data_IF_538282713787
#
_entry.id   IF_538282713787
#
_cell.length_a   1.000
_cell.length_b   1.000
_cell.length_c   1.000
_cell.angle_alpha   90.00
_cell.angle_beta   90.00
_cell.angle_gamma   90.00
#
_symmetry.space_group_name_H-M   'P 1'
#
loop_
_entity.id
_entity.type
_entity.pdbx_description
1 polymer ?
#
# COMPACT_ATOMS: atom_id res chain seq x y z
N UNK A 1 -56.15 -33.53 45.67
CA UNK A 1 -55.32 -34.35 45.60
C UNK A 1 -54.31 -33.53 44.53
N UNK A 2 -52.95 -32.80 45.05
CA UNK A 2 -52.89 -31.88 44.39
C UNK A 2 -51.53 -31.44 44.25
N UNK A 3 -51.03 -31.48 45.60
CA UNK A 3 -49.13 -31.37 45.96
C UNK A 3 -48.29 -32.32 45.67
N UNK A 4 -48.97 -33.28 45.18
CA UNK A 4 -47.61 -34.48 44.85
C UNK A 4 -47.34 -34.91 43.70
N UNK A 5 -48.50 -34.46 43.16
CA UNK A 5 -48.35 -34.10 41.32
C UNK A 5 -47.20 -32.92 41.21
N UNK A 6 -47.66 -31.97 41.63
CA UNK A 6 -46.49 -30.53 41.47
C UNK A 6 -45.22 -31.14 41.81
N UNK A 7 -44.36 -32.00 42.85
CA UNK A 7 -43.45 -31.96 43.62
C UNK A 7 -42.91 -33.17 42.70
N UNK A 8 -44.14 -34.04 41.72
CA UNK A 8 -43.01 -35.08 41.11
C UNK A 8 -42.97 -34.61 39.24
N UNK A 9 -43.56 -33.19 39.18
CA UNK A 9 -43.49 -33.31 38.11
C UNK A 9 -42.02 -32.02 38.12
N UNK A 10 -42.20 -31.17 39.04
CA UNK A 10 -40.78 -30.65 39.40
C UNK A 10 -39.46 -31.19 39.41
N UNK A 11 -39.47 -32.70 40.16
CA UNK A 11 -38.28 -33.75 39.81
C UNK A 11 -37.82 -34.45 38.42
N UNK A 12 -39.03 -34.14 37.66
CA UNK A 12 -39.15 -34.96 36.23
C UNK A 12 -38.33 -33.65 35.67
N UNK A 13 -39.10 -32.61 35.87
CA UNK A 13 -38.21 -31.11 35.16
C UNK A 13 -36.78 -31.19 35.30
N UNK A 14 -36.30 -31.61 36.82
CA UNK A 14 -35.12 -31.28 37.22
C UNK A 14 -34.07 -32.21 36.47
N UNK A 15 -34.36 -33.73 36.45
CA UNK A 15 -33.66 -34.74 36.43
C UNK A 15 -33.67 -34.73 34.59
N UNK A 16 -35.05 -34.16 33.64
CA UNK A 16 -34.94 -34.21 32.13
C UNK A 16 -33.80 -33.02 31.96
N UNK A 17 -33.76 -31.81 32.46
CA UNK A 17 -32.87 -30.47 32.22
C UNK A 17 -31.19 -31.43 33.04
N UNK A 18 -30.67 -31.62 33.80
CA UNK A 18 -30.04 -32.82 33.93
C UNK A 18 -28.77 -33.49 32.88
N UNK A 19 -30.43 -34.31 32.31
CA UNK A 19 -29.93 -35.43 31.14
C UNK A 19 -29.73 -34.49 29.58
N UNK A 20 -30.09 -33.54 29.83
CA UNK A 20 -30.23 -32.11 28.13
C UNK A 20 -28.56 -32.22 27.91
N UNK A 21 -28.47 -31.51 29.51
CA UNK A 21 -26.97 -31.03 29.60
C UNK A 21 -26.00 -31.93 29.56
N UNK A 22 -26.37 -33.13 30.06
CA UNK A 22 -25.05 -34.68 30.06
C UNK A 22 -25.32 -34.65 27.93
N UNK A 23 -25.94 -34.43 27.63
CA UNK A 23 -26.41 -34.82 25.88
C UNK A 23 -25.71 -34.06 25.26
N UNK A 24 -25.98 -32.80 25.50
CA UNK A 24 -25.28 -31.21 24.79
C UNK A 24 -23.46 -31.82 24.82
N UNK A 25 -23.10 -31.75 26.06
CA UNK A 25 -21.65 -32.41 26.23
C UNK A 25 -21.20 -33.52 25.80
N UNK A 26 -21.73 -34.56 25.25
CA UNK A 26 -21.17 -35.45 24.63
C UNK A 26 -20.99 -35.68 22.60
N UNK A 27 -21.28 -34.28 22.41
CA UNK A 27 -21.68 -34.03 20.84
C UNK A 27 -20.09 -33.51 20.25
N UNK A 28 -19.70 -33.14 21.33
CA UNK A 28 -18.25 -31.78 20.98
C UNK A 28 -16.74 -33.10 20.71
N UNK A 29 -17.17 -34.21 21.15
CA UNK A 29 -15.70 -34.93 21.33
C UNK A 29 -15.93 -36.03 20.17
N UNK A 30 -16.55 -35.85 19.03
CA UNK A 30 -16.49 -36.86 17.95
C UNK A 30 -15.88 -36.36 16.61
N UNK A 31 -15.66 -35.08 16.84
CA UNK A 31 -14.98 -34.30 15.51
C UNK A 31 -13.44 -33.87 15.36
N UNK A 32 -12.85 -35.30 15.94
CA UNK A 32 -11.09 -35.25 15.31
C UNK A 32 -10.55 -36.40 14.93
N UNK A 33 -11.73 -37.10 14.11
CA UNK A 33 -10.36 -37.97 13.50
C UNK A 33 -9.11 -37.26 12.34
N UNK A 34 -8.23 -37.34 12.88
CA UNK A 34 -7.02 -37.08 12.25
C UNK A 34 -7.18 -38.31 10.59
N UNK A 35 -7.78 -37.64 9.50
CA UNK A 35 -6.86 -38.26 8.61
C UNK A 35 -5.68 -38.01 8.48
N UNK A 36 -4.85 -38.67 8.55
CA UNK A 36 -3.58 -38.65 8.10
C UNK A 36 -3.12 -38.36 6.51
N UNK A 37 -2.95 -36.97 5.99
CA UNK A 37 -2.98 -36.76 5.10
C UNK A 37 -2.33 -37.47 3.89
N UNK A 38 -2.72 -37.94 3.09
CA UNK A 38 -1.67 -38.98 1.72
C UNK A 38 -0.63 -38.93 2.73
N UNK A 39 0.20 -39.47 2.51
CA UNK A 39 1.82 -39.43 2.52
C UNK A 39 2.46 -38.67 1.01
N UNK A 40 2.55 -36.91 1.00
CA UNK A 40 3.15 -36.44 0.01
C UNK A 40 4.50 -36.16 0.25
N UNK A 41 5.05 -37.34 0.52
CA UNK A 41 6.38 -37.22 0.39
C UNK A 41 7.44 -37.50 -0.64
N UNK A 42 6.23 -36.34 -1.87
CA UNK A 42 7.59 -35.49 -2.75
C UNK A 42 8.54 -35.05 -2.59
N UNK A 43 9.72 -35.74 -1.99
CA UNK A 43 11.34 -35.12 -1.66
C UNK A 43 10.74 -33.96 -3.03
N UNK A 44 11.38 -32.89 -2.45
CA UNK A 44 11.36 -31.59 -3.18
C UNK A 44 12.36 -32.07 -4.36
N UNK A 45 11.74 -32.00 -5.77
CA UNK A 45 13.60 -32.32 -6.20
C UNK A 45 14.43 -31.38 -5.73
N UNK A 46 15.59 -31.72 -5.30
CA UNK A 46 16.65 -31.05 -4.83
C UNK A 46 17.73 -30.35 -5.80
N UNK A 47 16.73 -29.56 -6.90
CA UNK A 47 17.34 -29.06 -8.43
C UNK A 47 16.37 -27.63 -8.09
N UNK A 48 16.30 -27.00 -6.90
CA UNK A 48 15.88 -25.53 -6.65
C UNK A 48 17.62 -25.05 -7.25
N UNK A 49 18.46 -25.08 -8.03
CA UNK A 49 19.82 -24.69 -8.50
C UNK A 49 19.57 -23.27 -8.04
N UNK A 50 20.84 -22.62 -7.20
CA UNK A 50 20.10 -21.50 -6.17
C UNK A 50 20.09 -20.56 -7.44
N UNK A 51 19.02 -20.10 -7.67
CA UNK A 51 18.81 -17.97 -8.18
C UNK A 51 19.13 -17.38 -7.25
N UNK A 52 20.65 -17.27 -7.37
CA UNK A 52 21.39 -16.33 -6.28
C UNK A 52 21.44 -14.83 -7.38
N UNK A 53 21.15 -13.82 -6.56
CA UNK A 53 20.97 -12.52 -7.17
C UNK A 53 22.69 -11.91 -6.88
N UNK A 54 23.24 -11.55 -7.60
CA UNK A 54 24.43 -10.82 -7.76
C UNK A 54 24.22 -9.78 -6.29
N UNK A 55 25.31 -9.74 -5.37
CA UNK A 55 25.36 -8.97 -4.16
C UNK A 55 25.14 -7.27 -4.07
N UNK A 56 25.20 -6.69 -5.41
CA UNK A 56 24.99 -4.94 -5.44
C UNK A 56 23.27 -5.51 -5.69
N UNK A 57 22.34 -6.34 -5.78
CA UNK A 57 21.23 -6.25 -5.90
C UNK A 57 20.55 -5.61 -5.41
N UNK A 58 19.98 -4.49 -5.61
CA UNK A 58 18.65 -3.34 -4.56
C UNK A 58 17.23 -4.01 -4.87
N UNK A 59 16.67 -4.69 -3.76
CA UNK A 59 15.59 -5.40 -3.73
C UNK A 59 14.19 -4.42 -3.65
N UNK A 60 14.85 -2.65 -3.69
CA UNK A 60 14.27 -1.65 -3.07
C UNK A 60 13.53 -1.52 -4.55
N UNK A 61 12.20 -1.42 -4.67
CA UNK A 61 11.25 -1.22 -5.73
C UNK A 61 11.24 0.66 -5.81
N UNK A 62 11.47 1.25 -4.95
CA UNK A 62 11.15 2.84 -5.05
C UNK A 62 12.56 3.44 -4.66
N UNK A 63 12.50 4.89 -5.29
CA UNK A 63 13.47 5.76 -4.90
C UNK A 63 12.77 6.79 -4.12
N UNK A 64 13.64 7.78 -3.38
CA UNK A 64 13.46 9.38 -3.41
C UNK A 64 13.87 9.99 -4.01
N UNK A 65 13.02 10.92 -4.89
CA UNK A 65 13.69 11.69 -5.55
C UNK A 65 13.48 13.14 -5.17
N UNK A 66 14.36 14.11 -5.09
CA UNK A 66 14.42 15.45 -4.62
C UNK A 66 14.11 15.90 -6.25
N UNK A 67 12.69 16.66 -6.30
CA UNK A 67 12.15 18.03 -6.95
C UNK A 67 12.36 18.55 -6.45
N UNK A 68 13.16 20.02 -7.12
CA UNK A 68 13.87 21.47 -6.90
C UNK A 68 12.59 22.65 -8.13
N UNK A 69 11.96 23.02 -7.46
CA UNK A 69 11.28 24.35 -8.34
C UNK A 69 11.88 25.28 -8.11
N UNK A 70 12.40 26.18 -9.08
CA UNK A 70 12.75 27.51 -8.89
C UNK A 70 11.75 28.79 -8.75
N UNK A 71 11.24 29.19 -8.43
CA UNK A 71 10.07 30.05 -8.74
C UNK A 71 10.67 31.68 -9.46
N UNK A 72 9.69 32.50 -10.03
CA UNK A 72 9.75 33.28 -10.88
C UNK A 72 9.48 34.27 -9.90
N UNK A 73 10.31 35.65 -9.93
CA UNK A 73 9.77 36.37 -9.45
C UNK A 73 9.09 37.83 -9.69
N UNK A 74 8.01 37.99 -9.62
CA UNK A 74 6.64 39.05 -10.15
C UNK A 74 6.13 40.01 -9.45
N UNK A 75 5.96 40.48 -9.78
CA UNK A 75 5.21 42.20 -8.88
C UNK A 75 3.84 41.50 -8.56
N UNK A 76 3.00 41.09 -9.56
CA UNK A 76 1.80 40.33 -9.30
C UNK A 76 1.89 39.30 -8.74
N UNK A 77 1.42 38.69 -7.49
CA UNK A 77 0.85 37.52 -6.83
C UNK A 77 0.49 36.27 -7.99
N UNK A 78 0.83 35.47 -8.53
CA UNK A 78 0.35 34.54 -9.38
C UNK A 78 0.02 32.74 -8.63
N UNK A 79 -0.96 32.82 -8.59
CA UNK A 79 -1.18 31.18 -7.80
C UNK A 79 -2.05 30.50 -8.41
N UNK A 80 -1.29 29.25 -8.67
CA UNK A 80 -1.93 27.86 -9.10
C UNK A 80 -1.95 26.54 -8.63
N UNK A 81 -2.70 25.74 -8.32
CA UNK A 81 -2.52 24.37 -8.28
C UNK A 81 -1.05 24.06 -8.85
N UNK A 82 0.24 23.37 -7.81
CA UNK A 82 1.04 22.61 -8.84
C UNK A 82 0.80 21.41 -8.12
N UNK A 83 0.69 20.52 -9.58
CA UNK A 83 0.69 19.28 -9.13
C UNK A 83 2.05 18.43 -9.77
N UNK A 84 2.15 16.95 -9.14
CA UNK A 84 3.02 16.38 -10.02
C UNK A 84 2.68 15.03 -10.16
N UNK A 85 2.94 14.46 -11.07
CA UNK A 85 2.17 12.93 -11.45
C UNK A 85 3.74 12.49 -12.25
N UNK A 86 3.46 10.84 -12.29
CA UNK A 86 3.66 10.13 -12.82
C UNK A 86 3.52 10.13 -14.27
N UNK A 87 3.95 9.75 -15.24
CA UNK A 87 4.03 9.45 -16.57
C UNK A 87 2.50 9.04 -16.74
N UNK A 88 2.00 7.81 -15.82
CA UNK A 88 0.54 7.25 -16.11
C UNK A 88 -0.48 7.96 -15.56
N UNK A 89 -0.12 9.04 -15.40
CA UNK A 89 -0.93 10.07 -14.57
C UNK A 89 -1.00 10.06 -12.91
N UNK A 90 -0.46 9.27 -12.38
CA UNK A 90 -0.22 9.22 -10.96
C UNK A 90 -0.34 10.43 -10.18
N UNK A 91 -1.06 10.83 -9.49
CA UNK A 91 -0.25 12.29 -8.63
C UNK A 91 0.16 11.93 -7.33
N UNK A 92 1.70 11.96 -7.19
CA UNK A 92 2.49 12.19 -6.24
C UNK A 92 2.90 13.13 -5.06
N UNK A 93 2.11 14.42 -5.92
CA UNK A 93 1.82 16.00 -5.22
C UNK A 93 0.47 16.79 -5.68
N UNK A 94 0.24 17.50 -4.34
CA UNK A 94 -0.88 18.59 -5.31
C UNK A 94 -0.78 19.76 -4.13
N UNK A 95 -0.35 20.74 -4.30
CA UNK A 95 -0.97 21.90 -3.57
C UNK A 95 -1.56 23.32 -4.15
N UNK A 96 -1.69 24.23 -3.40
CA UNK A 96 -1.77 25.65 -4.14
C UNK A 96 0.02 26.01 -3.83
N UNK A 97 0.55 26.52 -4.93
CA UNK A 97 1.92 27.16 -4.81
C UNK A 97 1.76 28.48 -5.46
N UNK A 98 2.88 29.47 -5.16
CA UNK A 98 2.72 30.20 -5.40
C UNK A 98 4.23 30.62 -6.71
N UNK A 99 3.86 31.33 -7.78
CA UNK A 99 5.08 31.43 -8.98
C UNK A 99 6.00 31.85 -8.17
N UNK A 100 6.27 32.86 -7.56
CA UNK A 100 7.30 33.15 -6.58
C UNK A 100 7.99 32.58 -5.86
N UNK A 101 7.58 31.55 -5.82
CA UNK A 101 7.89 30.69 -4.76
C UNK A 101 8.41 29.89 -4.78
N UNK A 102 10.31 29.40 -4.18
CA UNK A 102 11.12 28.32 -4.52
C UNK A 102 10.23 26.66 -3.72
N UNK A 103 10.64 25.34 -3.73
CA UNK A 103 9.96 24.89 -3.33
C UNK A 103 10.46 23.59 -3.59
N UNK A 104 11.47 22.73 -2.35
CA UNK A 104 12.19 21.21 -2.47
C UNK A 104 10.66 20.45 -1.81
N UNK A 105 10.73 19.33 -2.96
CA UNK A 105 9.57 18.10 -2.31
C UNK A 105 10.51 16.98 -2.60
N UNK A 106 10.05 15.91 -1.15
CA UNK A 106 10.57 14.80 -1.38
C UNK A 106 9.64 13.95 -1.23
N UNK A 107 10.04 13.23 -2.86
CA UNK A 107 8.67 12.43 -3.25
C UNK A 107 9.18 10.90 -3.88
N UNK A 108 8.64 9.98 -2.83
CA UNK A 108 8.69 8.19 -3.28
C UNK A 108 8.68 7.92 -4.37
N UNK A 109 8.99 7.61 -5.86
CA UNK A 109 8.80 6.99 -6.88
C UNK A 109 9.03 5.73 -7.26
N UNK A 110 8.26 4.73 -8.41
CA UNK A 110 8.97 3.56 -8.87
C UNK A 110 10.86 3.79 -9.16
N UNK A 111 11.60 2.66 -9.04
CA UNK A 111 12.42 3.07 -9.20
C UNK A 111 13.09 3.17 -10.74
N UNK A 112 12.00 2.87 -11.80
CA UNK A 112 12.27 2.56 -13.06
C UNK A 112 11.78 4.03 -13.53
N UNK A 113 11.20 5.12 -12.90
CA UNK A 113 10.71 6.17 -12.88
C UNK A 113 12.00 7.11 -13.47
N UNK A 114 12.18 7.29 -15.28
CA UNK A 114 13.23 8.11 -15.58
C UNK A 114 12.42 10.01 -15.76
N UNK A 115 10.89 10.28 -15.42
CA UNK A 115 10.51 11.40 -15.52
C UNK A 115 9.36 11.82 -14.87
N UNK A 116 8.93 12.96 -14.11
CA UNK A 116 7.86 13.25 -13.87
C UNK A 116 7.33 14.48 -14.69
N UNK A 117 5.99 14.92 -14.32
CA UNK A 117 5.19 15.58 -14.88
C UNK A 117 4.85 16.15 -14.20
N UNK A 118 5.20 17.84 -14.39
CA UNK A 118 4.46 19.44 -13.41
C UNK A 118 4.21 19.40 -13.93
N UNK A 119 2.63 20.19 -13.68
CA UNK A 119 1.48 20.64 -13.90
C UNK A 119 1.28 22.35 -13.45
N UNK A 120 1.06 23.25 -13.66
CA UNK A 120 1.22 24.39 -13.06
C UNK A 120 0.01 24.82 -13.65
N UNK A 121 -1.40 25.10 -13.45
CA UNK A 121 -2.80 25.57 -13.46
C UNK A 121 -2.65 24.37 -15.23
N UNK A 122 -2.35 25.37 -16.38
CA UNK A 122 -3.03 24.86 -18.03
C UNK A 122 -1.67 24.41 -18.51
N UNK A 123 -0.55 25.15 -17.82
CA UNK A 123 1.18 23.68 -18.10
C UNK A 123 1.31 22.89 -17.69
N UNK A 124 1.66 22.06 -18.74
CA UNK A 124 2.33 21.16 -17.98
C UNK A 124 4.07 21.09 -18.50
N UNK A 125 4.96 20.13 -18.39
CA UNK A 125 6.28 20.55 -18.59
C UNK A 125 6.64 18.79 -17.93
N UNK A 126 7.44 17.93 -18.76
CA UNK A 126 8.16 16.92 -18.51
C UNK A 126 9.26 16.50 -18.20
N UNK A 127 9.74 16.59 -16.70
CA UNK A 127 10.92 16.57 -16.35
C UNK A 127 11.77 15.58 -16.05
N UNK A 128 12.72 15.64 -16.52
CA UNK A 128 13.81 13.95 -16.31
C UNK A 128 14.50 14.23 -14.72
N UNK A 129 14.28 13.02 -14.82
CA UNK A 129 15.31 12.43 -13.45
C UNK A 129 17.04 12.31 -13.23
N UNK A 130 17.61 12.88 -13.27
CA UNK A 130 18.72 12.66 -13.04
C UNK A 130 19.47 12.82 -11.92
N UNK A 131 20.16 11.91 -11.63
CA UNK A 131 21.25 11.25 -10.60
C UNK A 131 19.91 11.65 -8.98
N UNK A 132 18.51 11.21 -8.93
CA UNK A 132 17.79 11.69 -8.33
C UNK A 132 17.21 12.40 -7.79
N UNK A 133 17.43 13.28 -8.78
CA UNK A 133 16.96 14.95 -8.60
C UNK A 133 16.06 15.21 -10.15
N UNK A 134 14.83 16.31 -9.68
CA UNK A 134 14.07 16.85 -10.71
C UNK A 134 14.29 18.05 -10.80
N UNK A 135 14.83 18.74 -11.74
CA UNK A 135 14.75 20.40 -11.56
C UNK A 135 13.99 20.70 -12.84
N UNK A 136 13.00 21.98 -12.41
CA UNK A 136 12.16 22.94 -12.83
C UNK A 136 12.49 24.20 -12.59
N UNK A 137 12.20 25.17 -13.69
CA UNK A 137 12.73 27.04 -13.55
C UNK A 137 11.38 27.34 -14.03
N UNK A 138 10.53 27.94 -13.81
CA UNK A 138 9.39 29.01 -14.41
C UNK A 138 10.71 30.44 -15.05
N UNK A 139 11.95 30.29 -15.28
CA UNK A 139 12.53 31.18 -15.76
C UNK A 139 13.45 30.07 -17.32
N UNK A 140 12.86 30.85 -18.18
CA UNK A 140 13.13 30.11 -19.51
C UNK A 140 15.06 29.85 -19.89
N UNK A 141 15.86 28.41 -19.82
CA UNK A 141 17.34 28.49 -20.08
C UNK A 141 16.94 29.03 -21.82
N UNK A 142 17.82 30.02 -21.84
CA UNK A 142 18.60 30.81 -23.26
C UNK A 142 19.40 30.08 -23.45
N UNK A 143 19.23 28.56 -24.36
CA UNK A 143 20.15 28.05 -25.40
C UNK A 143 20.54 28.58 -26.52
N UNK A 144 21.76 29.06 -26.59
CA UNK A 144 22.87 30.14 -27.50
C UNK A 144 22.81 29.06 -28.65
N UNK A 145 21.79 28.60 -29.48
CA UNK A 145 21.49 27.69 -30.46
C UNK A 145 21.41 28.81 -31.71
N UNK A 146 21.67 29.37 -32.22
CA UNK A 146 21.86 30.87 -32.95
C UNK A 146 23.93 30.81 -33.49
N UNK A 147 24.45 30.26 -34.15
CA UNK A 147 24.67 30.65 -35.43
C UNK A 147 24.57 29.31 -37.01
#
# INVERSE_FOLDING_TARGET
MTENKKIIIRKMITIIKRFVILMIGSALVLSCVKLDPPDRSIKPNEKLNEISVPGNFNWSTSMNVEVSITGLPTVIEIKNTLKITLTDGTTLYSALHKMSENIKISLTVPNETSSLIIIYGATQQNIPIVDKKAEFSFIPVVTDDEV
#
